data_IF_856163339208
#
_entry.id   IF_856163339208
#
_cell.length_a   1.000
_cell.length_b   1.000
_cell.length_c   1.000
_cell.angle_alpha   90.00
_cell.angle_beta   90.00
_cell.angle_gamma   90.00
#
_symmetry.space_group_name_H-M   'P 1'
#
loop_
_entity.id
_entity.type
_entity.pdbx_description
1 polymer ?
#
# COMPACT_ATOMS: atom_id res chain seq x y z
N UNK A 1 -2.67 9.29 10.96
CA UNK A 1 -0.96 9.43 10.69
C UNK A 1 -0.05 9.06 9.36
N UNK A 2 -0.02 7.86 9.22
CA UNK A 2 0.63 7.40 8.83
C UNK A 2 0.33 7.52 6.99
N UNK A 3 -0.95 7.38 6.81
CA UNK A 3 -1.48 7.97 5.04
C UNK A 3 -1.19 9.09 4.75
N UNK A 4 -0.61 10.49 5.69
CA UNK A 4 -0.48 11.66 5.46
C UNK A 4 1.33 11.19 5.32
N UNK A 5 2.23 10.54 5.59
CA UNK A 5 3.62 10.26 5.42
C UNK A 5 3.75 10.05 4.02
N UNK A 6 3.17 8.43 3.76
CA UNK A 6 3.24 8.06 2.58
C UNK A 6 2.60 8.97 1.46
N UNK A 7 1.86 9.40 1.75
CA UNK A 7 1.02 10.90 0.92
C UNK A 7 2.40 11.74 0.16
N UNK A 8 2.84 12.62 1.64
CA UNK A 8 3.57 13.39 0.97
C UNK A 8 5.21 12.63 0.42
N UNK A 9 5.46 11.59 1.08
CA UNK A 9 7.02 10.83 0.29
C UNK A 9 5.87 10.40 -1.14
N UNK A 10 5.10 10.00 -1.97
CA UNK A 10 4.26 9.40 -3.07
C UNK A 10 4.58 10.44 -3.63
N UNK A 11 4.15 11.84 -3.66
CA UNK A 11 4.50 12.86 -4.35
C UNK A 11 6.21 13.62 -4.68
N UNK A 12 7.21 13.30 -3.33
CA UNK A 12 8.05 13.76 -3.83
C UNK A 12 8.91 12.54 -4.43
N UNK A 13 8.36 11.71 -4.31
CA UNK A 13 9.79 10.42 -5.21
C UNK A 13 8.64 9.89 -6.55
N UNK A 14 7.43 9.82 -6.66
CA UNK A 14 6.31 9.24 -7.62
C UNK A 14 5.37 10.15 -7.95
N UNK A 15 5.81 11.56 -8.55
CA UNK A 15 4.94 12.64 -8.44
C UNK A 15 3.63 11.95 -9.52
N UNK A 16 3.98 11.57 -10.67
CA UNK A 16 3.00 10.90 -11.52
C UNK A 16 2.34 9.50 -11.27
N UNK A 17 2.61 9.11 -10.09
CA UNK A 17 2.00 7.90 -9.27
C UNK A 17 0.72 8.72 -8.25
N UNK A 18 -1.14 8.35 -9.06
CA UNK A 18 -2.24 9.02 -8.47
C UNK A 18 -2.13 7.96 -6.96
N UNK A 19 -2.51 9.02 -5.79
CA UNK A 19 -2.43 8.71 -4.61
C UNK A 19 -3.44 7.39 -4.18
N UNK A 20 -3.21 6.52 -3.05
CA UNK A 20 -3.81 5.52 -2.75
C UNK A 20 -5.03 5.76 -2.31
N UNK A 21 -5.99 5.31 -2.77
CA UNK A 21 -7.56 5.51 -2.60
C UNK A 21 -7.62 5.18 -1.25
N UNK A 22 -8.11 5.68 -0.63
CA UNK A 22 -8.50 5.68 1.30
C UNK A 22 -9.47 4.74 1.17
N UNK A 23 -9.37 3.32 2.26
CA UNK A 23 -10.04 2.76 2.38
C UNK A 23 -11.15 3.13 3.68
N UNK A 24 -12.38 3.20 2.99
CA UNK A 24 -13.68 3.90 4.37
C UNK A 24 -13.95 2.07 4.80
N UNK A 25 -14.13 2.12 6.15
CA UNK A 25 -13.73 1.19 7.61
C UNK A 25 -14.97 0.14 6.98
N UNK A 26 -15.99 0.69 6.58
CA UNK A 26 -17.18 0.03 6.67
C UNK A 26 -17.86 -0.45 4.73
N UNK A 27 -16.83 0.25 3.90
CA UNK A 27 -17.12 0.01 2.49
C UNK A 27 -16.05 -1.12 1.90
N UNK A 28 -16.19 -2.31 1.78
CA UNK A 28 -15.30 -3.65 0.97
C UNK A 28 -14.93 -3.01 0.11
N UNK A 29 -15.34 -2.19 -1.22
CA UNK A 29 -15.63 -2.14 -2.27
C UNK A 29 -14.55 -1.37 -1.99
N UNK A 30 -14.16 0.01 -1.12
CA UNK A 30 -13.23 1.07 -1.28
C UNK A 30 -11.82 0.03 -0.55
N UNK A 31 -11.74 -0.98 0.20
CA UNK A 31 -10.82 -1.67 0.42
C UNK A 31 -9.89 -2.76 -0.92
N UNK A 32 -10.62 -3.32 -1.54
CA UNK A 32 -10.75 -4.02 -2.33
C UNK A 32 -9.89 -2.78 -3.94
N UNK A 33 -10.06 -2.17 -4.36
CA UNK A 33 -9.81 -0.95 -4.55
C UNK A 33 -8.69 -0.36 -4.51
N UNK A 34 -8.44 -0.38 -2.92
CA UNK A 34 -6.70 -0.41 -2.46
C UNK A 34 -5.99 -0.89 -2.62
N UNK A 35 -6.50 -2.49 -2.20
CA UNK A 35 -5.86 -3.82 -2.31
C UNK A 35 -5.10 -4.00 -4.10
N UNK A 36 -5.96 -3.49 -5.32
CA UNK A 36 -5.05 -3.62 -6.46
C UNK A 36 -4.52 -2.28 -6.82
N UNK A 37 -4.79 -1.02 -6.26
CA UNK A 37 -4.00 0.08 -5.95
C UNK A 37 -2.28 -0.52 -5.89
N UNK A 38 -2.24 -1.23 -4.79
CA UNK A 38 -0.75 -1.80 -4.02
C UNK A 38 -0.14 -2.70 -4.55
N UNK A 39 -1.46 -3.63 -5.41
CA UNK A 39 -0.55 -5.09 -5.83
C UNK A 39 -0.21 -4.15 -7.34
N UNK A 40 -0.76 -3.19 -7.99
CA UNK A 40 -0.08 -2.66 -8.70
C UNK A 40 1.08 -1.88 -9.04
N UNK A 41 1.39 -0.95 -7.97
CA UNK A 41 2.37 -0.42 -7.99
C UNK A 41 3.58 -0.67 -6.36
N UNK A 42 3.35 -1.53 -6.24
CA UNK A 42 4.18 -2.98 -5.02
C UNK A 42 5.14 -2.33 -4.75
N UNK A 43 6.16 -2.54 -5.98
CA UNK A 43 7.61 -1.89 -5.67
C UNK A 43 8.11 -0.51 -5.28
N UNK A 44 7.24 0.08 -6.31
CA UNK A 44 7.30 1.97 -5.79
C UNK A 44 6.62 1.83 -4.05
N UNK A 45 5.79 1.51 -3.91
CA UNK A 45 5.16 1.50 -2.70
C UNK A 45 6.34 1.31 -1.35
N UNK A 46 6.70 -0.46 -1.95
CA UNK A 46 7.73 -0.52 -1.54
C UNK A 46 9.16 -0.10 -0.90
N UNK A 47 9.47 0.30 -1.94
CA UNK A 47 10.64 1.47 -1.61
C UNK A 47 10.50 2.56 -1.09
N UNK A 48 9.29 3.51 -1.02
CA UNK A 48 8.91 4.42 -0.29
C UNK A 48 8.76 3.84 1.35
N UNK A 49 8.26 2.79 1.52
CA UNK A 49 7.79 2.00 2.78
C UNK A 49 9.14 2.15 3.63
N UNK A 50 10.26 1.39 3.01
CA UNK A 50 11.37 1.39 3.60
C UNK A 50 12.40 2.48 3.36
N UNK A 51 12.13 3.22 3.34
CA UNK A 51 13.00 4.93 3.38
C UNK A 51 12.32 5.50 4.54
N UNK A 52 11.06 5.22 5.09
CA UNK A 52 10.57 6.00 6.56
C UNK A 52 11.46 5.57 7.18
N UNK A 53 11.36 6.15 8.53
CA UNK A 53 12.15 5.98 9.79
C UNK A 53 11.50 4.86 10.63
N UNK A 54 11.73 3.90 10.98
CA UNK A 54 10.95 2.78 11.68
C UNK A 54 10.94 3.36 13.13
N UNK A 55 11.34 4.41 14.04
CA UNK A 55 11.28 5.03 14.56
C UNK A 55 10.19 5.44 15.19
N UNK A 56 9.84 6.58 14.26
CA UNK A 56 8.78 7.83 14.10
C UNK A 56 7.29 7.10 14.18
N UNK A 57 6.99 6.29 14.18
CA UNK A 57 5.86 5.23 14.97
C UNK A 57 6.17 3.67 14.55
N UNK A 58 5.18 3.03 15.38
CA UNK A 58 4.87 1.90 15.61
C UNK A 58 4.58 0.83 14.53
N UNK A 59 3.32 2.64 13.60
CA UNK A 59 2.40 1.22 12.59
C UNK A 59 3.54 1.95 11.39
N UNK A 60 4.48 2.79 11.35
CA UNK A 60 5.52 3.07 9.98
C UNK A 60 6.26 1.21 9.77
N UNK A 61 6.90 1.12 10.89
CA UNK A 61 7.38 -0.51 11.18
C UNK A 61 7.09 -1.34 11.15
N UNK A 62 5.50 -2.06 11.64
CA UNK A 62 4.67 -2.59 11.42
C UNK A 62 4.34 -2.71 9.78
N UNK A 63 4.52 -1.88 8.79
CA UNK A 63 4.17 -1.59 7.44
C UNK A 63 5.65 -2.09 6.55
N UNK A 64 6.38 -1.84 7.31
CA UNK A 64 7.88 -1.85 6.59
C UNK A 64 7.75 -4.09 7.08
N UNK A 65 7.31 -4.27 8.25
CA UNK A 65 7.65 -5.33 8.52
C UNK A 65 6.42 -6.52 7.57
N UNK A 66 5.18 -5.96 7.29
CA UNK A 66 4.60 -6.26 6.08
C UNK A 66 4.86 -6.32 4.78
N UNK A 67 5.98 -5.15 4.29
CA UNK A 67 5.97 -5.40 2.94
C UNK A 67 7.35 -5.97 2.53
N UNK A 68 8.08 -6.84 3.79
CA UNK A 68 9.32 -7.45 3.48
C UNK A 68 8.68 -9.16 3.52
N UNK A 69 6.97 -8.82 3.60
CA UNK A 69 6.35 -10.95 3.94
C UNK A 69 6.75 -11.18 2.13
N UNK A 70 7.61 -12.37 2.16
CA UNK A 70 7.50 -12.75 0.16
C UNK A 70 6.07 -13.12 -0.32
N UNK A 71 5.00 -13.01 0.59
CA UNK A 71 4.01 -13.74 0.05
C UNK A 71 2.92 -12.31 0.01
N UNK A 72 3.13 -11.38 0.15
CA UNK A 72 2.39 -10.42 0.24
C UNK A 72 2.17 -9.68 -1.57
N UNK A 73 2.76 -10.15 -2.10
CA UNK A 73 2.89 -10.03 -3.70
C UNK A 73 1.90 -10.99 -4.07
N UNK A 74 1.67 -12.02 -3.84
CA UNK A 74 1.20 -13.30 -4.28
C UNK A 74 -0.20 -12.94 -3.69
N UNK A 75 -0.44 -12.88 -2.37
CA UNK A 75 -1.36 -12.91 -1.58
C UNK A 75 -2.29 -11.11 -2.64
N UNK A 76 -2.04 -10.09 -2.31
CA UNK A 76 -2.55 -9.18 -3.70
C UNK A 76 -3.24 -9.48 -4.92
N UNK A 77 -1.87 -10.27 -5.52
CA UNK A 77 -2.23 -10.86 -7.16
C UNK A 77 -3.70 -11.64 -6.48
N UNK A 78 -3.73 -12.58 -5.67
CA UNK A 78 -5.36 -13.65 -5.51
C UNK A 78 -5.81 -12.84 -5.51
N UNK A 79 -5.97 -11.74 -4.54
CA UNK A 79 -6.94 -10.73 -4.09
C UNK A 79 -7.91 -10.32 -5.74
N UNK A 80 -6.51 -9.77 -6.27
CA UNK A 80 -6.86 -8.97 -7.64
C UNK A 80 -7.66 -10.08 -8.82
N UNK A 81 -7.11 -11.33 -8.59
CA UNK A 81 -7.36 -11.82 -9.72
C UNK A 81 -8.78 -12.66 -9.43
N UNK A 82 -9.42 -13.21 -8.59
CA UNK A 82 -10.20 -13.57 -7.75
C UNK A 82 -11.91 -12.43 -7.92
N UNK A 83 -11.02 -11.28 -7.51
CA UNK A 83 -12.54 -10.17 -8.04
C UNK A 83 -12.82 -10.22 -9.33
N UNK A 84 -11.92 -9.72 -10.62
CA UNK A 84 -11.80 -10.25 -12.39
C UNK A 84 -12.46 -11.27 -12.58
N UNK A 85 -12.82 -12.66 -11.83
CA UNK A 85 -13.58 -13.22 -12.22
C UNK A 85 -15.22 -13.72 -11.60
N UNK A 86 -14.93 -13.00 -11.40
CA UNK A 86 -16.84 -12.47 -10.86
C UNK A 86 -17.86 -11.50 -11.74
#
# INVERSE_FOLDING_TARGET
MILHRVRYFSKNMAPNLALPPQPILTCWGTWLNAAFYYCDNLEIIKEIILQLNNKDSISIKKSQDLIKDPNLKANLIYIKIHQILK
#
